data_IF_315956748396
#
_entry.id   IF_315956748396
#
_cell.length_a   1.000
_cell.length_b   1.000
_cell.length_c   1.000
_cell.angle_alpha   90.00
_cell.angle_beta   90.00
_cell.angle_gamma   90.00
#
_symmetry.space_group_name_H-M   'P 1'
#
loop_
_entity.id
_entity.type
_entity.pdbx_description
1 polymer ?
#
# COMPACT_ATOMS: atom_id res chain seq x y z
N UNK A 1 0.12 7.69 12.47
CA UNK A 1 0.62 7.55 11.46
C UNK A 1 1.66 8.25 11.80
N UNK A 2 3.25 7.22 12.17
CA UNK A 2 4.02 7.65 12.59
C UNK A 2 4.91 8.69 11.43
N UNK A 3 5.12 8.59 10.46
CA UNK A 3 5.54 9.58 9.17
C UNK A 3 4.48 10.74 9.13
N UNK A 4 3.63 11.23 9.72
CA UNK A 4 2.60 12.30 9.33
C UNK A 4 3.71 13.64 9.22
N UNK A 5 4.19 13.86 9.97
CA UNK A 5 4.81 14.89 10.32
C UNK A 5 6.43 14.77 9.14
N UNK A 6 6.64 14.19 8.41
CA UNK A 6 7.82 14.10 7.62
C UNK A 6 6.91 14.09 6.31
N UNK A 7 6.02 13.89 5.98
CA UNK A 7 5.22 13.90 5.01
C UNK A 7 4.87 15.19 4.69
N UNK A 8 3.98 15.95 5.66
CA UNK A 8 3.30 17.15 5.67
C UNK A 8 4.23 18.03 5.13
N UNK A 9 6.03 17.89 5.60
CA UNK A 9 7.34 19.15 5.57
C UNK A 9 7.54 18.62 4.15
N UNK A 10 7.83 17.21 3.61
CA UNK A 10 8.18 17.26 2.50
C UNK A 10 6.91 17.35 1.62
N UNK A 11 5.97 17.82 1.67
CA UNK A 11 5.07 18.26 0.44
C UNK A 11 4.44 19.71 0.54
N UNK A 12 4.85 20.38 1.96
CA UNK A 12 4.83 21.66 1.81
C UNK A 12 6.36 22.42 1.18
N UNK A 13 7.21 21.62 1.36
CA UNK A 13 8.65 21.67 0.36
C UNK A 13 8.72 22.07 -1.21
N UNK A 14 7.91 20.97 -1.56
CA UNK A 14 7.99 20.51 -2.93
C UNK A 14 6.79 21.53 -3.67
N UNK A 15 5.62 22.41 -2.41
CA UNK A 15 4.98 22.84 -3.45
C UNK A 15 3.43 22.37 -3.44
N UNK A 16 3.37 20.77 -3.01
CA UNK A 16 2.33 20.26 -3.39
C UNK A 16 1.11 19.98 -1.93
N UNK A 17 1.40 21.12 -1.33
CA UNK A 17 0.71 21.42 -0.02
C UNK A 17 1.01 22.96 0.51
N UNK A 18 -0.36 23.21 0.71
CA UNK A 18 -0.14 24.54 1.60
C UNK A 18 -1.62 24.49 2.60
N UNK A 19 -0.59 24.64 3.88
CA UNK A 19 -1.67 24.75 4.82
C UNK A 19 -1.54 26.22 5.63
N UNK A 20 -2.45 26.47 5.99
CA UNK A 20 -2.81 27.53 7.28
C UNK A 20 -2.14 26.77 8.35
N UNK A 21 -1.45 27.17 9.47
CA UNK A 21 -0.62 27.42 10.31
C UNK A 21 -1.31 26.41 11.52
N UNK A 22 -2.72 27.09 11.83
CA UNK A 22 -3.70 26.21 12.46
C UNK A 22 -4.22 24.96 11.89
N UNK A 23 -4.35 24.43 10.49
CA UNK A 23 -4.72 23.18 10.01
C UNK A 23 -3.50 22.34 10.11
N UNK A 24 -2.19 23.05 10.18
CA UNK A 24 -1.40 22.26 10.15
C UNK A 24 -0.78 21.84 11.91
N UNK A 25 -1.50 22.85 12.68
CA UNK A 25 -1.01 22.40 14.03
C UNK A 25 -2.24 21.08 14.38
N UNK A 26 -3.82 21.50 13.96
CA UNK A 26 -4.64 20.61 13.99
C UNK A 26 -4.18 19.63 13.50
N UNK A 27 -3.96 18.99 12.05
CA UNK A 27 -3.35 17.63 11.08
C UNK A 27 -1.97 17.12 12.36
N UNK A 28 -0.87 17.96 12.92
CA UNK A 28 0.37 17.41 13.75
C UNK A 28 -0.81 16.74 15.01
N UNK A 29 -1.44 17.18 15.38
CA UNK A 29 -2.39 16.79 17.11
C UNK A 29 -3.05 16.06 16.65
N UNK A 30 -3.89 15.84 15.95
CA UNK A 30 -5.12 14.74 15.96
C UNK A 30 -4.43 13.37 15.81
N UNK A 31 -5.52 11.94 16.88
CA UNK A 31 -4.82 11.15 17.07
C UNK A 31 -5.44 10.22 15.85
N UNK A 32 -4.64 9.10 15.49
CA UNK A 32 -5.05 8.36 14.62
C UNK A 32 -6.26 7.79 14.69
N UNK A 33 -7.04 7.51 15.54
CA UNK A 33 -8.23 7.12 15.85
C UNK A 33 -9.30 8.24 15.37
N UNK A 34 -8.60 9.11 15.27
CA UNK A 34 -10.13 10.62 15.21
C UNK A 34 -9.58 10.19 13.42
N UNK A 35 -8.39 10.76 13.43
CA UNK A 35 -8.53 10.59 11.67
C UNK A 35 -9.40 9.21 11.04
N UNK A 36 -8.88 8.20 11.47
CA UNK A 36 -9.92 6.61 11.26
C UNK A 36 -11.22 6.93 11.20
N UNK A 37 -11.78 7.78 12.30
CA UNK A 37 -13.53 7.85 12.04
C UNK A 37 -14.06 8.94 11.19
N UNK A 38 -13.19 10.10 11.33
CA UNK A 38 -13.21 11.01 10.22
C UNK A 38 -12.89 10.51 8.33
N UNK A 39 -12.25 9.18 8.28
CA UNK A 39 -12.20 8.74 7.02
C UNK A 39 -13.21 7.68 6.68
N UNK A 40 -13.72 6.92 7.92
CA UNK A 40 -14.72 5.92 8.03
C UNK A 40 -16.00 6.02 6.77
N UNK A 41 -16.54 7.02 6.86
CA UNK A 41 -17.90 7.20 5.63
C UNK A 41 -17.10 7.36 4.25
N UNK A 42 -16.19 7.70 4.06
CA UNK A 42 -15.23 7.86 3.05
C UNK A 42 -14.60 6.48 2.55
N UNK A 43 -13.74 6.03 3.46
CA UNK A 43 -13.57 4.21 3.17
C UNK A 43 -14.99 3.47 3.21
N UNK A 44 -15.86 3.77 3.22
CA UNK A 44 -17.48 2.88 3.07
C UNK A 44 -17.89 2.70 1.87
N UNK A 45 -17.48 4.35 0.99
CA UNK A 45 -17.84 4.78 -0.13
C UNK A 45 -16.52 4.51 -1.47
N UNK A 46 -15.35 3.98 -0.66
CA UNK A 46 -14.75 3.86 -1.79
C UNK A 46 -14.75 2.61 -1.95
N UNK A 47 -15.42 1.77 -3.17
CA UNK A 47 -15.56 0.68 -3.99
C UNK A 47 -14.39 -0.77 -3.60
N UNK A 48 -14.76 -1.86 -3.40
CA UNK A 48 -13.62 -2.84 -2.93
C UNK A 48 -12.87 -2.65 -4.32
N UNK A 49 -11.41 -2.67 -4.21
CA UNK A 49 -10.68 -2.31 -5.28
C UNK A 49 -11.02 -3.57 -6.81
N UNK A 50 -10.70 -3.27 -7.46
CA UNK A 50 -11.70 -4.32 -8.46
C UNK A 50 -10.32 -4.57 -9.29
N UNK A 51 -10.09 -6.28 -8.81
CA UNK A 51 -8.95 -6.97 -9.43
C UNK A 51 -9.29 -7.64 -10.67
N UNK A 52 -8.36 -7.01 -11.34
CA UNK A 52 -8.48 -8.00 -13.11
C UNK A 52 -7.67 -9.02 -12.87
N UNK A 53 -7.28 -9.46 -11.43
CA UNK A 53 -6.77 -10.90 -11.92
C UNK A 53 -7.81 -11.77 -10.42
N UNK A 54 -7.79 -13.07 -11.11
CA UNK A 54 -8.51 -14.51 -10.23
C UNK A 54 -7.53 -14.87 -9.55
N UNK A 55 -7.13 -15.02 -8.18
CA UNK A 55 -6.49 -15.33 -7.31
C UNK A 55 -6.86 -17.11 -7.78
N UNK A 56 -5.89 -17.81 -8.39
CA UNK A 56 -5.02 -19.22 -8.70
C UNK A 56 -5.12 -19.80 -7.26
N UNK A 57 -5.27 -20.88 -7.21
CA UNK A 57 -5.81 -21.46 -6.11
C UNK A 57 -4.45 -22.33 -5.83
N UNK A 58 -3.39 -22.52 -6.51
CA UNK A 58 -1.87 -23.15 -6.43
C UNK A 58 -0.96 -22.07 -5.98
N UNK A 59 -0.30 -22.46 -4.82
CA UNK A 59 1.15 -22.11 -4.44
C UNK A 59 1.08 -21.45 -3.40
N UNK A 60 0.38 -20.62 -3.28
CA UNK A 60 1.00 -19.32 -2.05
C UNK A 60 1.06 -20.21 -0.74
N UNK A 61 0.12 -20.97 -0.34
CA UNK A 61 0.26 -21.63 0.47
C UNK A 61 1.29 -22.75 0.91
N UNK A 62 2.20 -22.83 -0.17
CA UNK A 62 3.27 -23.25 -0.27
C UNK A 62 4.44 -22.70 0.35
N UNK A 63 4.48 -21.22 0.30
CA UNK A 63 5.28 -19.84 0.97
C UNK A 63 5.00 -19.90 2.34
N UNK A 64 5.78 -20.43 3.07
CA UNK A 64 5.80 -20.17 4.53
C UNK A 64 6.13 -18.11 5.12
N UNK A 65 5.07 -17.72 5.00
CA UNK A 65 5.40 -16.37 5.97
C UNK A 65 6.00 -16.55 7.00
N UNK A 66 7.34 -16.06 7.33
CA UNK A 66 8.35 -15.46 8.65
C UNK A 66 8.10 -13.97 8.74
N UNK A 67 7.94 -14.06 10.03
CA UNK A 67 8.12 -12.73 11.11
C UNK A 67 9.36 -12.29 11.20
N UNK A 68 9.75 -11.11 12.01
CA UNK A 68 11.15 -10.98 11.65
C UNK A 68 12.06 -11.40 12.36
N UNK A 69 11.91 -12.86 12.90
CA UNK A 69 12.80 -13.35 14.20
C UNK A 69 13.69 -14.37 13.00
N UNK A 70 13.28 -14.82 12.11
CA UNK A 70 13.86 -15.95 11.32
C UNK A 70 14.28 -15.56 9.98
N UNK A 71 15.56 -15.00 10.48
CA UNK A 71 16.20 -14.43 8.86
C UNK A 71 17.79 -15.48 8.66
N UNK A 72 18.21 -15.80 9.26
CA UNK A 72 19.39 -16.77 9.18
C UNK A 72 19.10 -17.68 8.07
N UNK A 73 19.89 -17.62 7.61
CA UNK A 73 20.11 -18.98 6.20
C UNK A 73 19.15 -18.75 5.01
N UNK A 74 18.84 -17.47 4.57
CA UNK A 74 17.70 -17.36 3.46
C UNK A 74 18.16 -17.07 2.11
N UNK A 75 18.34 -18.48 1.27
CA UNK A 75 18.48 -18.09 -0.45
C UNK A 75 17.47 -18.11 -0.68
N UNK A 76 17.46 -16.93 -2.27
CA UNK A 76 16.81 -16.78 -3.49
C UNK A 76 15.79 -18.37 -3.74
N UNK A 77 14.42 -17.95 -3.59
CA UNK A 77 14.18 -19.46 -4.73
C UNK A 77 13.34 -19.51 -5.42
N UNK A 78 12.45 -18.23 -5.53
CA UNK A 78 11.21 -18.41 -6.82
C UNK A 78 11.17 -16.66 -7.02
N UNK A 79 10.20 -16.45 -7.86
CA UNK A 79 10.16 -15.23 -8.57
C UNK A 79 8.78 -15.08 -8.95
N UNK A 80 8.19 -14.60 -8.12
CA UNK A 80 6.60 -13.84 -8.92
C UNK A 80 6.43 -13.22 -9.62
N UNK A 81 5.92 -13.07 -10.66
CA UNK A 81 5.55 -12.06 -11.78
C UNK A 81 3.99 -11.56 -11.39
N UNK A 82 3.38 -10.39 -10.47
CA UNK A 82 2.32 -9.82 -11.43
C UNK A 82 2.57 -8.53 -11.90
N UNK A 83 1.12 -8.06 -11.69
CA UNK A 83 0.69 -7.67 -12.81
C UNK A 83 -0.11 -5.96 -11.96
N UNK A 84 -0.47 -4.93 -11.74
CA UNK A 84 -0.69 -3.51 -11.54
C UNK A 84 -1.19 -3.19 -12.25
N UNK A 85 -2.55 -3.18 -12.62
CA UNK A 85 -3.71 -2.34 -13.25
C UNK A 85 -3.93 -0.69 -13.17
N UNK A 86 -3.25 0.05 -14.01
CA UNK A 86 -3.99 1.28 -13.51
C UNK A 86 -5.06 2.06 -13.83
N UNK A 87 -6.11 1.37 -13.62
CA UNK A 87 -7.63 1.90 -14.34
C UNK A 87 -8.37 2.73 -13.45
N UNK A 88 -8.12 3.09 -12.33
CA UNK A 88 -8.68 4.63 -11.52
C UNK A 88 -9.88 3.77 -11.13
N UNK A 89 -9.72 2.25 -10.79
CA UNK A 89 -11.66 1.66 -10.28
C UNK A 89 -12.12 1.27 -11.24
N UNK A 90 -11.90 1.45 -12.73
CA UNK A 90 -13.06 1.05 -13.50
C UNK A 90 -11.89 -0.14 -14.73
N UNK A 91 -12.47 -0.72 -14.70
CA UNK A 91 -11.66 -2.14 -15.69
C UNK A 91 -12.15 -2.07 -17.17
N UNK A 92 -12.83 -1.10 -17.23
CA UNK A 92 -13.63 -1.08 -19.04
C UNK A 92 -12.49 -0.19 -19.71
N UNK A 93 -12.35 -0.57 -20.69
CA UNK A 93 -11.00 0.28 -21.67
C UNK A 93 -9.73 -0.38 -21.93
N UNK A 94 -8.94 0.70 -22.27
CA UNK A 94 -7.31 0.46 -22.40
C UNK A 94 -6.79 1.23 -21.25
N UNK A 95 -5.77 0.56 -20.29
CA UNK A 95 -5.19 0.91 -19.10
C UNK A 95 -3.94 0.12 -19.11
N UNK A 96 -2.46 1.04 -18.70
CA UNK A 96 -1.54 0.62 -18.18
C UNK A 96 -1.47 -0.01 -17.36
N UNK A 97 0.16 -0.96 -17.43
CA UNK A 97 0.05 -1.90 -16.65
C UNK A 97 1.22 -2.06 -16.03
N UNK A 98 1.58 -1.78 -14.92
CA UNK A 98 2.95 -2.29 -14.11
C UNK A 98 3.41 -3.72 -13.83
N UNK A 99 4.33 -4.23 -14.91
CA UNK A 99 4.98 -5.51 -14.10
C UNK A 99 5.98 -5.39 -12.73
N UNK A 100 5.71 -6.07 -11.84
CA UNK A 100 5.82 -6.57 -10.74
C UNK A 100 6.67 -7.79 -10.38
N UNK A 101 8.13 -8.01 -10.06
CA UNK A 101 8.37 -9.09 -9.92
C UNK A 101 9.18 -8.85 -8.30
N UNK A 102 9.31 -10.23 -7.74
CA UNK A 102 9.19 -10.50 -6.57
C UNK A 102 9.87 -11.87 -6.70
N UNK A 103 11.82 -11.21 -5.54
CA UNK A 103 12.29 -12.42 -5.39
C UNK A 103 11.18 -12.80 -4.08
N UNK A 104 11.03 -14.41 -4.15
CA UNK A 104 10.58 -14.74 -3.01
C UNK A 104 11.93 -16.13 -2.34
N UNK A 105 11.70 -16.35 -1.42
CA UNK A 105 13.48 -16.88 -0.88
C UNK A 105 12.74 -18.10 -0.84
N UNK A 106 13.82 -19.05 -0.95
CA UNK A 106 13.42 -20.81 -0.73
C UNK A 106 13.98 -21.27 0.71
N UNK A 107 12.71 -21.89 1.51
CA UNK A 107 13.44 -22.04 2.80
C UNK A 107 13.66 -24.05 2.34
N UNK A 108 15.13 -24.17 2.39
CA UNK A 108 15.45 -25.45 2.48
C UNK A 108 15.41 -26.00 3.94
#
# INVERSE_FOLDING_TARGET
MPFLPQLVTAMEQHGHLRLPADVRAHLLSISPATVDRMLRPERENIKRSISTTRRGNLLKHQIQVRTFADWDDVTPGFLEADLVAHCGGNTNGAFLNTLVLEIKLKIV
#
